data_IF_872715208868
#
_entry.id   IF_872715208868
#
_cell.length_a   1.000
_cell.length_b   1.000
_cell.length_c   1.000
_cell.angle_alpha   90.00
_cell.angle_beta   90.00
_cell.angle_gamma   90.00
#
_symmetry.space_group_name_H-M   'P 1'
#
loop_
_entity.id
_entity.type
_entity.pdbx_description
1 polymer ?
#
# COMPACT_ATOMS: atom_id res chain seq x y z
N UNK A 1 -19.11 13.04 -2.07
CA UNK A 1 -18.53 11.89 -1.60
C UNK A 1 -17.25 12.18 -1.37
N UNK A 2 -16.71 12.13 0.58
CA UNK A 2 -15.45 12.83 0.71
C UNK A 2 -14.89 11.64 1.66
N UNK A 3 -14.18 10.33 1.46
CA UNK A 3 -14.02 9.86 2.18
C UNK A 3 -14.67 8.05 2.14
N UNK A 4 -14.58 7.94 0.49
CA UNK A 4 -15.02 6.29 0.36
C UNK A 4 -13.47 5.90 0.18
N UNK A 5 -12.79 4.96 0.73
CA UNK A 5 -11.53 4.15 1.03
C UNK A 5 -11.51 3.59 -0.65
N UNK A 6 -10.07 3.99 -0.94
CA UNK A 6 -9.80 3.60 -2.31
C UNK A 6 -9.54 2.58 -2.27
N UNK A 7 -9.56 1.23 -3.08
CA UNK A 7 -9.72 -0.02 -3.18
C UNK A 7 -8.09 -0.60 -3.90
N UNK A 8 -7.54 0.97 -4.95
CA UNK A 8 -6.41 0.99 -5.50
C UNK A 8 -5.27 1.72 -4.83
N UNK A 9 -4.10 1.91 -5.16
CA UNK A 9 -2.66 2.13 -4.53
C UNK A 9 -2.83 3.29 -4.97
N UNK A 10 -2.51 4.18 -4.31
CA UNK A 10 -2.10 6.07 -4.78
C UNK A 10 -1.24 6.16 -4.18
N UNK A 11 -0.70 7.46 -4.18
CA UNK A 11 0.62 7.94 -4.40
C UNK A 11 1.41 8.22 -3.10
N UNK A 12 2.42 7.55 -2.31
CA UNK A 12 2.99 7.91 -1.23
C UNK A 12 3.99 9.48 -1.29
N UNK A 13 3.80 10.57 -0.57
CA UNK A 13 4.33 11.45 -0.25
C UNK A 13 5.05 12.20 0.55
N UNK A 14 6.05 13.33 0.75
CA UNK A 14 6.33 13.34 2.11
C UNK A 14 6.05 15.22 2.02
N UNK A 15 5.03 15.41 2.91
CA UNK A 15 4.52 16.63 3.09
C UNK A 15 5.47 17.04 4.35
N UNK A 16 6.12 18.10 4.29
CA UNK A 16 6.43 18.83 5.57
C UNK A 16 7.66 17.70 6.24
N UNK A 17 7.49 17.81 7.98
CA UNK A 17 8.03 16.57 8.22
C UNK A 17 7.04 15.06 9.07
N UNK A 18 6.16 15.08 7.45
CA UNK A 18 5.29 13.85 7.91
C UNK A 18 5.55 12.81 6.38
N UNK A 19 5.10 12.13 6.20
CA UNK A 19 4.75 10.83 5.15
C UNK A 19 3.01 10.65 5.15
N UNK A 20 2.26 10.82 4.04
CA UNK A 20 1.20 10.91 3.66
C UNK A 20 0.59 9.25 2.63
N UNK A 21 0.30 8.59 3.43
CA UNK A 21 -0.04 7.62 2.08
C UNK A 21 -1.64 7.41 2.25
N UNK A 22 -1.83 8.16 0.61
CA UNK A 22 -3.73 8.22 0.38
C UNK A 22 -4.21 6.82 0.24
N UNK A 23 -3.71 5.68 -0.15
CA UNK A 23 -4.06 4.40 -0.61
C UNK A 23 -2.95 3.64 -0.59
N UNK A 24 -3.29 2.42 0.31
CA UNK A 24 -2.00 1.35 -0.24
C UNK A 24 -3.01 0.10 -0.57
N UNK A 25 -3.77 0.30 -1.35
CA UNK A 25 -5.17 -0.73 -1.83
C UNK A 25 -5.41 -1.58 -1.15
N UNK A 26 -5.58 -2.92 -1.23
CA UNK A 26 -6.36 -3.83 -0.38
C UNK A 26 -5.01 -4.93 0.03
N UNK A 27 -5.06 -5.40 1.13
CA UNK A 27 -4.23 -6.06 2.16
C UNK A 27 -4.92 -7.74 2.03
N UNK A 28 -5.92 -8.01 2.11
CA UNK A 28 -6.85 -9.40 1.68
C UNK A 28 -7.86 -8.72 1.63
N UNK A 29 -8.26 -8.93 0.54
CA UNK A 29 -9.93 -8.50 -0.11
C UNK A 29 -10.46 -9.52 -0.62
N UNK A 30 -11.71 -9.81 -0.84
CA UNK A 30 -12.52 -10.87 -1.88
C UNK A 30 -12.89 -10.00 -3.31
N UNK A 31 -12.15 -8.76 -3.16
CA UNK A 31 -12.86 -7.55 -4.51
C UNK A 31 -11.83 -8.01 -5.59
N UNK A 32 -12.19 -9.27 -6.26
CA UNK A 32 -11.18 -9.98 -7.28
C UNK A 32 -11.89 -8.69 -8.97
N UNK A 33 -12.46 -7.46 -8.67
CA UNK A 33 -13.58 -6.93 -9.39
C UNK A 33 -12.67 -6.41 -10.98
N UNK A 34 -11.26 -5.97 -10.67
CA UNK A 34 -10.12 -5.47 -11.36
C UNK A 34 -9.05 -5.92 -11.02
N UNK A 35 -8.04 -5.70 -12.04
CA UNK A 35 -6.51 -6.16 -11.58
C UNK A 35 -5.92 -5.04 -10.84
N UNK A 36 -6.61 -3.80 -11.02
CA UNK A 36 -5.73 -2.62 -9.78
C UNK A 36 -6.43 -2.90 -8.58
N UNK A 37 -7.40 -3.84 -8.60
CA UNK A 37 -7.85 -3.86 -7.18
C UNK A 37 -6.87 -5.24 -6.18
N UNK A 38 -6.40 -5.61 -7.13
CA UNK A 38 -5.33 -6.66 -6.75
C UNK A 38 -4.28 -6.09 -6.78
N UNK A 39 -3.97 -4.83 -6.81
CA UNK A 39 -2.06 -4.53 -6.92
C UNK A 39 -2.40 -3.57 -5.82
N UNK A 40 -1.38 -3.60 -4.57
CA UNK A 40 -1.24 -3.12 -3.45
C UNK A 40 -0.11 -2.98 -2.79
N UNK A 41 0.33 -2.31 -2.36
CA UNK A 41 1.97 -1.80 -1.44
C UNK A 41 1.57 -2.17 0.55
N UNK A 42 2.72 -2.97 0.78
CA UNK A 42 2.99 -2.82 2.37
C UNK A 42 3.99 -1.87 2.28
N UNK A 43 3.52 -0.78 3.37
CA UNK A 43 4.52 -0.09 3.88
C UNK A 43 5.43 -0.28 5.48
N UNK A 44 7.11 -0.28 5.12
CA UNK A 44 7.60 -0.71 5.88
C UNK A 44 7.79 0.94 6.57
N UNK A 45 8.23 1.05 7.75
CA UNK A 45 8.31 2.41 8.11
C UNK A 45 9.22 1.81 9.33
N UNK A 46 10.49 2.81 9.59
CA UNK A 46 11.59 2.91 10.13
C UNK A 46 11.18 3.89 10.86
N UNK A 47 11.18 3.65 12.70
CA UNK A 47 10.85 4.55 13.65
C UNK A 47 12.47 4.64 13.98
N UNK A 48 12.55 6.01 14.46
CA UNK A 48 13.42 6.26 15.74
C UNK A 48 13.30 7.77 16.49
N UNK A 49 13.88 7.91 17.41
CA UNK A 49 14.05 8.76 18.38
C UNK A 49 12.14 9.60 18.52
N UNK A 50 10.84 8.88 18.43
CA UNK A 50 9.95 8.98 17.70
C UNK A 50 9.71 9.64 16.65
N UNK A 51 10.29 9.85 15.78
CA UNK A 51 10.43 10.04 14.33
C UNK A 51 10.66 8.94 13.10
N UNK A 52 9.41 8.87 12.25
CA UNK A 52 9.71 8.35 10.58
C UNK A 52 11.04 8.75 10.35
N UNK A 53 12.10 7.54 10.09
CA UNK A 53 13.49 7.50 9.66
C UNK A 53 13.37 7.53 8.15
N UNK A 54 12.76 6.17 8.04
CA UNK A 54 12.74 5.96 6.39
C UNK A 54 11.40 5.01 6.58
N UNK A 55 10.74 4.87 5.12
CA UNK A 55 10.34 4.37 4.73
C UNK A 55 10.24 3.72 3.35
N UNK A 56 9.71 2.36 3.44
CA UNK A 56 10.01 1.41 2.23
C UNK A 56 8.49 0.68 1.90
N UNK A 57 8.03 1.33 0.62
CA UNK A 57 7.21 0.72 -0.03
C UNK A 57 7.32 -1.08 -1.03
N UNK A 58 7.04 -1.76 -0.75
CA UNK A 58 7.02 -3.38 -1.03
C UNK A 58 6.02 -3.26 -1.87
N UNK A 59 6.03 -3.45 -3.09
CA UNK A 59 4.72 -4.11 -3.76
C UNK A 59 4.20 -5.54 -3.48
N UNK A 60 2.68 -5.16 -3.46
CA UNK A 60 2.10 -6.46 -3.62
C UNK A 60 1.14 -7.17 -4.38
N UNK A 61 1.02 -8.46 -5.20
CA UNK A 61 0.04 -8.84 -5.34
C UNK A 61 -0.38 -10.01 -4.91
N UNK A 62 -1.81 -9.13 -5.31
CA UNK A 62 -3.29 -10.37 -4.82
C UNK A 62 -3.12 -11.55 -5.65
N UNK A 63 -2.96 -12.91 -5.30
CA UNK A 63 -3.15 -14.20 -6.09
C UNK A 63 -5.28 -14.67 -6.63
N UNK A 64 -4.82 -15.31 -7.55
CA UNK A 64 -6.25 -15.49 -7.52
C UNK A 64 -7.16 -16.48 -6.54
N UNK A 65 -6.49 -16.76 -5.28
CA UNK A 65 -6.80 -17.28 -3.89
C UNK A 65 -6.75 -16.34 -2.93
N UNK A 66 -6.81 -14.75 -3.08
CA UNK A 66 -7.03 -13.77 -2.41
C UNK A 66 -5.56 -13.82 -1.39
N UNK A 67 -4.77 -14.33 -1.69
CA UNK A 67 -3.67 -14.46 -0.83
C UNK A 67 -2.44 -13.05 -1.02
N UNK A 68 -2.09 -12.40 -0.71
CA UNK A 68 -0.66 -11.17 -0.69
C UNK A 68 0.45 -12.06 -1.08
N UNK A 69 1.07 -11.63 -2.27
CA UNK A 69 2.55 -12.14 -2.65
C UNK A 69 3.34 -10.86 -2.36
N UNK A 70 4.58 -11.09 -2.39
CA UNK A 70 5.47 -9.97 -2.31
C UNK A 70 6.00 -10.09 -3.87
N UNK A 71 5.94 -8.81 -4.41
CA UNK A 71 6.02 -8.78 -5.89
C UNK A 71 8.18 -8.79 -6.20
N UNK A 72 8.52 -9.94 -6.07
CA UNK A 72 10.01 -10.16 -5.89
C UNK A 72 10.57 -9.75 -7.08
N UNK A 73 10.87 -8.27 -7.44
CA UNK A 73 11.65 -8.20 -8.97
C UNK A 73 12.51 -9.12 -9.37
N UNK A 74 12.17 -9.55 -10.74
CA UNK A 74 13.59 -10.28 -11.60
C UNK A 74 14.56 -9.16 -11.82
#
# INVERSE_FOLDING_TARGET
MIGHHSHVVQRIEKYKDGWISYSLGNFVFDQGFSEETMKSIILKVVIKDKKIKEIFPEDIEINEYFQPELVTGN
#
